data_IF_330505806760
#
_entry.id   IF_330505806760
#
_cell.length_a   1.000
_cell.length_b   1.000
_cell.length_c   1.000
_cell.angle_alpha   90.00
_cell.angle_beta   90.00
_cell.angle_gamma   90.00
#
_symmetry.space_group_name_H-M   'P 1'
#
loop_
_entity.id
_entity.type
_entity.pdbx_description
1 polymer ?
#
# COMPACT_ATOMS: atom_id res chain seq x y z
N UNK A 1 6.59 13.90 -6.76
CA UNK A 1 5.77 12.79 -6.57
C UNK A 1 6.68 12.32 -5.37
N UNK A 2 5.44 12.31 -4.12
CA UNK A 2 6.93 11.83 -3.20
C UNK A 2 6.89 9.81 -2.72
N UNK A 3 8.11 9.43 -2.69
CA UNK A 3 8.72 8.27 -2.53
C UNK A 3 8.31 7.86 -0.60
N UNK A 4 8.03 6.65 -0.60
CA UNK A 4 8.61 6.03 0.95
C UNK A 4 9.54 5.17 0.19
N UNK A 5 10.57 4.56 1.15
CA UNK A 5 11.35 3.46 1.27
C UNK A 5 11.20 2.75 3.06
N UNK A 6 10.60 1.66 2.53
CA UNK A 6 10.53 0.61 3.83
C UNK A 6 10.86 -0.86 3.43
N UNK A 7 12.04 -0.83 4.64
CA UNK A 7 12.39 -2.27 4.65
C UNK A 7 11.93 -2.64 5.95
N UNK A 8 12.43 -4.12 5.91
CA UNK A 8 11.92 -4.86 6.97
C UNK A 8 11.96 -7.19 6.59
N UNK A 9 11.84 -7.33 7.28
CA UNK A 9 11.68 -9.14 7.09
C UNK A 9 10.27 -10.00 6.80
N UNK A 10 10.03 -10.66 5.84
CA UNK A 10 8.84 -11.50 5.43
C UNK A 10 8.57 -12.10 6.81
N UNK A 11 7.43 -11.97 6.71
CA UNK A 11 7.14 -13.13 8.10
C UNK A 11 6.29 -14.10 7.61
N UNK A 12 5.68 -14.42 6.40
CA UNK A 12 5.71 -15.80 5.53
C UNK A 12 6.29 -15.18 3.98
N UNK A 13 6.04 -16.40 3.31
CA UNK A 13 6.13 -16.38 1.92
C UNK A 13 5.27 -15.41 1.31
N UNK A 14 5.57 -14.86 0.23
CA UNK A 14 5.02 -13.97 -0.61
C UNK A 14 3.95 -14.97 -1.49
N UNK A 15 2.61 -13.98 -1.52
CA UNK A 15 1.93 -14.90 -2.20
C UNK A 15 1.04 -14.20 -3.56
N UNK A 16 0.57 -14.57 -4.78
CA UNK A 16 -0.62 -14.14 -5.14
C UNK A 16 -2.03 -14.31 -5.16
N UNK A 17 -2.72 -13.42 -4.63
CA UNK A 17 -3.83 -13.11 -4.44
C UNK A 17 -4.90 -12.53 -5.70
N UNK A 18 -5.88 -12.95 -5.96
CA UNK A 18 -6.84 -12.20 -6.81
C UNK A 18 -7.75 -11.28 -6.09
N UNK A 19 -7.79 -10.16 -6.28
CA UNK A 19 -8.05 -8.86 -5.77
C UNK A 19 -9.16 -7.77 -6.85
N UNK A 20 -9.94 -7.65 -6.48
CA UNK A 20 -10.75 -6.30 -7.13
C UNK A 20 -10.07 -5.23 -7.12
N UNK A 21 -9.94 -4.42 -8.62
CA UNK A 21 -9.08 -3.03 -8.57
C UNK A 21 -9.49 -2.27 -9.55
N UNK A 22 -9.41 -0.97 -9.00
CA UNK A 22 -10.20 0.03 -10.18
C UNK A 22 -12.01 0.23 -9.69
N UNK A 23 -12.19 1.60 -10.20
CA UNK A 23 -14.19 1.24 -10.52
C UNK A 23 -14.64 0.42 -10.58
N UNK A 24 -14.34 -0.60 -11.96
CA UNK A 24 -15.34 -1.42 -12.07
C UNK A 24 -14.44 -3.28 -11.46
N UNK A 25 -13.98 -2.88 -10.12
CA UNK A 25 -13.95 -3.98 -9.78
C UNK A 25 -13.16 -5.55 -10.24
N UNK A 26 -12.56 -5.09 -11.25
CA UNK A 26 -11.76 -6.18 -12.18
C UNK A 26 -10.59 -6.73 -11.49
N UNK A 27 -10.92 -8.01 -11.43
CA UNK A 27 -10.32 -9.25 -10.62
C UNK A 27 -8.83 -9.16 -11.08
N UNK A 28 -7.68 -8.64 -10.75
CA UNK A 28 -6.36 -8.22 -10.89
C UNK A 28 -5.52 -9.24 -9.96
N UNK A 29 -4.43 -10.15 -10.45
CA UNK A 29 -3.05 -10.74 -9.71
C UNK A 29 -2.62 -9.72 -9.30
N UNK A 30 -2.13 -9.75 -7.72
CA UNK A 30 -1.57 -9.25 -6.75
C UNK A 30 -0.57 -9.87 -5.87
N UNK A 31 0.87 -9.21 -6.08
CA UNK A 31 1.81 -10.10 -5.69
C UNK A 31 1.87 -9.31 -4.32
N UNK A 32 1.47 -10.28 -2.80
CA UNK A 32 1.30 -9.54 -1.66
C UNK A 32 2.37 -10.19 -1.06
N UNK A 33 3.15 -9.10 0.03
CA UNK A 33 4.48 -9.42 1.40
C UNK A 33 3.80 -8.98 1.96
N UNK A 34 3.98 -9.96 3.51
CA UNK A 34 3.81 -9.03 4.41
C UNK A 34 4.96 -9.07 5.75
N UNK A 35 5.59 -8.29 6.09
CA UNK A 35 6.63 -7.72 6.44
C UNK A 35 6.57 -7.46 8.14
N UNK A 36 7.82 -7.92 8.69
CA UNK A 36 7.65 -6.52 10.06
C UNK A 36 8.77 -5.86 9.29
N UNK A 37 8.42 -4.68 9.76
CA UNK A 37 9.03 -3.33 8.87
C UNK A 37 10.21 -2.90 10.12
N UNK A 38 11.27 -2.43 9.73
CA UNK A 38 12.65 -2.16 10.55
C UNK A 38 12.12 -0.54 11.40
N UNK A 39 12.16 -0.18 12.46
CA UNK A 39 12.26 0.81 12.87
C UNK A 39 11.64 0.45 14.69
N UNK A 40 11.50 1.74 14.98
CA UNK A 40 11.08 1.79 16.34
C UNK A 40 9.04 0.96 16.15
N UNK A 41 9.06 0.25 17.35
CA UNK A 41 7.57 -0.55 17.07
C UNK A 41 7.37 -1.94 16.10
N UNK A 42 8.51 -2.00 15.53
CA UNK A 42 8.25 -3.25 14.20
C UNK A 42 7.06 -3.22 13.56
N UNK A 43 6.45 -2.55 12.92
CA UNK A 43 4.92 -2.03 12.75
C UNK A 43 4.72 -3.74 11.59
N UNK A 44 3.67 -4.22 11.61
CA UNK A 44 3.41 -4.99 10.11
C UNK A 44 2.67 -4.01 8.78
N UNK A 45 3.52 -4.26 7.74
CA UNK A 45 3.36 -3.89 6.52
C UNK A 45 3.13 -4.71 5.25
N UNK A 46 1.65 -4.43 5.44
CA UNK A 46 1.01 -5.57 3.56
C UNK A 46 1.56 -4.50 2.64
N UNK A 47 2.58 -4.47 1.61
CA UNK A 47 2.86 -4.46 0.55
C UNK A 47 1.98 -5.51 -0.20
N UNK A 48 1.56 -4.56 -1.63
CA UNK A 48 0.89 -4.91 -2.76
C UNK A 48 1.45 -4.44 -4.22
N UNK A 49 1.92 -5.62 -5.05
CA UNK A 49 1.78 -5.11 -6.60
C UNK A 49 1.16 -5.55 -7.28
N UNK A 50 -0.05 -4.82 -8.22
CA UNK A 50 -0.65 -5.07 -8.92
C UNK A 50 -0.39 -5.65 -10.05
N UNK A 51 -0.55 -6.65 -11.08
CA UNK A 51 -0.25 -7.00 -12.60
C UNK A 51 -1.31 -6.80 -12.95
N UNK A 52 -1.28 -6.67 -14.11
CA UNK A 52 -2.34 -7.10 -15.61
C UNK A 52 -2.45 -8.46 -15.35
N UNK A 53 -3.88 -8.89 -15.80
CA UNK A 53 -4.79 -9.88 -16.25
C UNK A 53 -3.60 -11.19 -16.51
N UNK A 54 -3.14 -10.74 -17.37
CA UNK A 54 -2.20 -11.52 -18.45
C UNK A 54 -1.24 -11.97 -17.71
N UNK A 55 -0.18 -11.18 -16.91
CA UNK A 55 1.05 -11.42 -16.00
C UNK A 55 0.48 -12.10 -14.93
N UNK A 56 -0.43 -12.73 -14.71
CA UNK A 56 -0.61 -13.56 -13.47
C UNK A 56 0.69 -14.35 -13.43
N UNK A 57 0.81 -15.12 -14.40
CA UNK A 57 2.05 -16.64 -14.42
C UNK A 57 3.83 -15.51 -14.21
N UNK A 58 4.10 -13.88 -14.39
CA UNK A 58 4.79 -13.34 -13.94
C UNK A 58 4.86 -13.46 -12.11
N UNK A 59 3.52 -13.27 -11.95
CA UNK A 59 3.12 -12.33 -10.63
C UNK A 59 3.73 -13.64 -9.54
N UNK A 60 3.06 -14.91 -10.11
CA UNK A 60 3.28 -16.21 -9.53
C UNK A 60 4.81 -16.81 -9.46
N UNK A 61 5.64 -16.12 -10.41
CA UNK A 61 7.24 -16.90 -10.76
C UNK A 61 7.76 -15.36 -9.86
N UNK A 62 7.25 -14.56 -9.62
CA UNK A 62 7.98 -13.69 -8.37
C UNK A 62 7.83 -13.94 -7.05
N UNK A 63 6.55 -14.04 -6.84
CA UNK A 63 6.25 -14.78 -5.18
C UNK A 63 6.95 -16.20 -4.89
N UNK A 64 7.50 -16.86 -5.78
CA UNK A 64 8.46 -17.62 -5.44
C UNK A 64 9.83 -17.18 -5.15
N UNK A 65 10.05 -16.29 -5.21
CA UNK A 65 11.78 -15.91 -5.21
C UNK A 65 11.77 -15.17 -3.88
N UNK A 66 10.28 -14.92 -2.92
CA UNK A 66 10.17 -13.88 -1.84
C UNK A 66 9.78 -15.30 -1.01
N UNK A 67 10.26 -15.47 0.35
CA UNK A 67 10.28 -16.21 1.21
C UNK A 67 10.56 -15.98 2.45
N UNK A 68 9.64 -16.13 3.42
CA UNK A 68 9.21 -15.89 4.76
C UNK A 68 11.07 -16.04 5.38
N UNK A 69 11.50 -14.63 6.38
CA UNK A 69 12.79 -14.24 6.85
C UNK A 69 13.81 -14.05 5.64
N UNK A 70 13.56 -13.53 5.04
CA UNK A 70 14.04 -12.94 3.73
C UNK A 70 13.52 -10.93 4.05
N UNK A 71 14.80 -10.62 4.11
CA UNK A 71 14.68 -8.65 4.05
C UNK A 71 14.71 -7.96 2.67
N UNK A 72 14.05 -7.55 2.90
CA UNK A 72 13.16 -6.63 1.20
C UNK A 72 13.28 -5.56 1.89
N UNK A 73 12.93 -4.61 0.37
CA UNK A 73 13.24 -2.97 0.44
C UNK A 73 11.73 -3.19 -0.51
N UNK A 74 10.96 -2.02 0.09
CA UNK A 74 9.71 -1.70 -0.65
C UNK A 74 9.58 -0.26 -0.88
N UNK A 75 9.73 0.12 -2.06
CA UNK A 75 9.06 1.49 -2.61
C UNK A 75 7.71 1.54 -2.95
N UNK A 76 7.28 3.24 -2.39
CA UNK A 76 5.83 3.02 -2.57
C UNK A 76 5.61 4.47 -2.86
N UNK A 77 4.43 4.74 -3.94
CA UNK A 77 4.41 6.45 -3.81
C UNK A 77 3.46 6.99 -2.29
N UNK A 78 4.11 7.91 -1.89
CA UNK A 78 3.43 8.00 -0.39
C UNK A 78 1.50 8.18 -0.86
N UNK A 79 1.12 9.14 -1.88
CA UNK A 79 -0.02 8.89 -1.94
C UNK A 79 -1.30 7.79 -1.97
N UNK A 80 -0.24 7.01 -2.13
CA UNK A 80 -1.12 6.11 -2.55
C UNK A 80 -1.10 4.57 -1.81
N UNK A 81 -0.44 5.36 -0.26
CA UNK A 81 -0.29 4.37 1.22
C UNK A 81 -1.81 3.91 1.73
N UNK A 82 -2.33 2.85 1.73
CA UNK A 82 -2.82 2.60 2.85
C UNK A 82 -2.74 2.21 4.78
N UNK A 83 -3.45 2.64 5.57
CA UNK A 83 -3.15 2.75 6.84
C UNK A 83 -4.10 2.11 7.38
N UNK A 84 -4.18 0.54 8.12
CA UNK A 84 -5.06 0.06 8.73
C UNK A 84 -4.66 0.35 10.25
N UNK A 85 -4.82 1.05 11.15
CA UNK A 85 -4.99 0.83 12.85
C UNK A 85 -5.41 -0.23 13.41
N UNK A 86 -4.81 -1.42 13.76
CA UNK A 86 -5.63 -2.66 14.16
C UNK A 86 -5.98 -2.27 15.78
N UNK A 87 -7.02 -2.84 16.49
CA UNK A 87 -7.23 -2.94 17.56
C UNK A 87 -7.06 -1.83 18.11
N UNK A 88 -7.56 -0.42 17.66
CA UNK A 88 -7.91 0.92 18.50
C UNK A 88 -8.84 0.36 19.00
N UNK A 89 -8.11 0.82 20.39
CA UNK A 89 -8.91 1.17 22.08
C UNK A 89 -10.06 2.54 22.12
N UNK A 90 -10.14 3.56 21.46
CA UNK A 90 -10.62 4.44 21.35
C UNK A 90 -11.25 4.79 19.92
N UNK A 91 -12.54 5.50 19.73
CA UNK A 91 -12.54 5.88 18.16
C UNK A 91 -13.60 7.14 18.49
N UNK A 92 -13.25 7.86 18.33
CA UNK A 92 -14.30 9.80 18.45
C UNK A 92 -14.60 10.51 17.50
N UNK A 93 -15.70 10.62 17.06
CA UNK A 93 -15.73 12.26 15.90
C UNK A 93 -15.18 13.25 16.73
N UNK A 94 -14.64 14.05 15.31
CA UNK A 94 -14.20 15.29 15.80
C UNK A 94 -15.28 16.17 15.33
N UNK A 95 -15.87 17.39 16.29
CA UNK A 95 -17.08 18.08 15.81
C UNK A 95 -16.37 19.47 14.92
N UNK A 96 -15.29 19.25 15.01
CA UNK A 96 -14.65 20.83 13.68
C UNK A 96 -15.07 20.05 12.38
N UNK A 97 -14.92 20.86 11.59
CA UNK A 97 -14.91 20.74 9.88
C UNK A 97 -13.78 20.42 9.31
N UNK A 98 -13.88 19.54 8.44
CA UNK A 98 -12.82 18.36 7.83
C UNK A 98 -11.82 20.23 7.64
N UNK A 99 -10.75 19.46 7.72
CA UNK A 99 -9.80 20.86 7.07
C UNK A 99 -9.80 21.17 4.98
N UNK A 100 -10.20 22.33 5.43
CA UNK A 100 -9.57 22.59 4.05
C UNK A 100 -8.35 22.17 2.93
N UNK A 101 -8.65 21.36 2.50
CA UNK A 101 -7.16 20.81 1.68
C UNK A 101 -7.51 22.19 0.44
N UNK A 102 -5.62 22.90 0.39
CA UNK A 102 -5.81 23.79 -0.28
C UNK A 102 -5.10 23.32 -1.63
N UNK A 103 -5.97 22.92 -2.33
CA UNK A 103 -5.44 21.99 -3.69
C UNK A 103 -6.29 22.26 -4.76
N UNK A 104 -7.30 23.11 -4.72
CA UNK A 104 -8.01 23.72 -5.70
C UNK A 104 -8.17 25.17 -6.28
N UNK A 105 -7.14 25.78 -5.91
CA UNK A 105 -7.15 27.46 -5.71
C UNK A 105 -6.25 28.23 -6.27
N UNK A 106 -4.97 27.36 -6.83
CA UNK A 106 -4.49 28.01 -7.80
C UNK A 106 -4.79 27.79 -9.23
N UNK A 107 -5.63 27.24 -9.50
CA UNK A 107 -6.59 27.56 -10.66
C UNK A 107 -7.01 28.70 -11.45
N UNK A 108 -8.08 29.38 -10.51
CA UNK A 108 -8.78 30.83 -10.83
C UNK A 108 -7.79 31.78 -10.70
N UNK A 109 -7.26 31.49 -10.74
CA UNK A 109 -6.35 33.24 -10.09
C UNK A 109 -5.75 33.15 -11.16
N UNK A 110 -5.36 32.35 -12.15
CA UNK A 110 -4.92 32.71 -13.40
C UNK A 110 -5.87 32.54 -14.80
N UNK A 111 -6.74 32.95 -15.02
CA UNK A 111 -7.77 33.62 -15.79
C UNK A 111 -8.65 34.83 -15.10
N UNK A 112 -8.35 35.69 -14.48
CA UNK A 112 -8.66 37.46 -14.41
C UNK A 112 -7.97 37.65 -15.35
#
# INVERSE_FOLDING_TARGET
MALILITGTLVQDAEVRTLPQGVDSTPMPVLCLLIDSDGPGQLPVKAEQVYPPAARAQAQQRAKSFKRGMRVSITAPVHQIRHTLGHCSDIQPLHEPAPVQPQMQLLEAAHG
#
